data_IF_297213837137
#
_entry.id   IF_297213837137
#
_cell.length_a   1.000
_cell.length_b   1.000
_cell.length_c   1.000
_cell.angle_alpha   90.00
_cell.angle_beta   90.00
_cell.angle_gamma   90.00
#
_symmetry.space_group_name_H-M   'P 1'
#
loop_
_entity.id
_entity.type
_entity.pdbx_description
1 polymer ?
#
# COMPACT_ATOMS: atom_id res chain seq x y z
N UNK A 1 2.61 62.47 -42.75
CA UNK A 1 2.11 60.92 -42.33
C UNK A 1 2.34 59.94 -42.10
N UNK A 2 2.33 60.07 -40.63
CA UNK A 2 2.89 58.88 -39.92
C UNK A 2 1.95 57.85 -39.59
N UNK A 3 2.84 56.92 -40.06
CA UNK A 3 2.71 54.97 -40.26
C UNK A 3 3.14 54.69 -38.67
N UNK A 4 1.86 54.25 -37.35
CA UNK A 4 1.81 53.95 -36.74
C UNK A 4 2.16 52.52 -36.82
N UNK A 5 3.16 51.85 -36.15
CA UNK A 5 3.76 50.32 -36.44
C UNK A 5 3.61 49.99 -35.02
N UNK A 6 2.06 49.32 -34.97
CA UNK A 6 1.90 48.31 -33.56
C UNK A 6 2.39 47.27 -33.92
N UNK A 7 3.70 47.08 -32.97
CA UNK A 7 4.42 46.13 -32.20
C UNK A 7 3.35 45.70 -31.24
N UNK A 8 2.89 44.48 -31.54
CA UNK A 8 1.79 43.30 -30.20
C UNK A 8 3.07 42.53 -30.08
N UNK A 9 3.54 43.03 -28.63
CA UNK A 9 4.60 42.29 -28.04
C UNK A 9 3.27 41.01 -27.29
N UNK A 10 3.42 39.56 -28.02
CA UNK A 10 2.76 38.29 -26.82
C UNK A 10 3.48 38.12 -25.96
N UNK A 11 3.13 38.28 -24.79
CA UNK A 11 3.44 37.69 -23.56
C UNK A 11 2.82 35.99 -23.41
N UNK A 12 3.95 35.58 -24.11
CA UNK A 12 3.38 33.71 -23.53
C UNK A 12 3.77 34.04 -21.92
N UNK A 13 2.40 33.84 -21.31
CA UNK A 13 2.58 33.31 -19.97
C UNK A 13 2.86 31.92 -20.35
N UNK A 14 3.80 31.41 -19.32
CA UNK A 14 4.08 29.62 -20.12
C UNK A 14 2.91 29.25 -18.72
N UNK A 15 1.68 28.71 -19.52
CA UNK A 15 0.99 28.16 -18.48
C UNK A 15 1.89 26.96 -18.32
N UNK A 16 2.10 26.11 -17.13
CA UNK A 16 3.38 25.29 -16.72
C UNK A 16 1.59 24.17 -16.23
N UNK A 17 1.27 23.60 -17.59
CA UNK A 17 0.32 22.50 -17.26
C UNK A 17 1.04 21.35 -17.13
N UNK A 18 1.09 21.23 -15.96
CA UNK A 18 1.99 19.58 -14.91
C UNK A 18 0.28 19.02 -15.21
N UNK A 19 0.71 18.26 -16.48
CA UNK A 19 -0.09 16.87 -16.83
C UNK A 19 -0.04 15.33 -16.53
N UNK A 20 1.28 15.72 -16.04
CA UNK A 20 2.32 14.64 -15.41
C UNK A 20 1.54 14.64 -13.75
N UNK A 21 0.54 13.09 -13.25
CA UNK A 21 0.51 13.17 -12.37
C UNK A 21 1.63 12.63 -11.05
N UNK A 22 1.19 13.03 -10.03
CA UNK A 22 2.53 13.59 -8.97
C UNK A 22 2.67 12.25 -8.45
N UNK A 23 4.16 11.67 -8.71
CA UNK A 23 4.05 10.20 -8.39
C UNK A 23 4.97 10.05 -7.04
N UNK A 24 5.09 10.01 -5.69
CA UNK A 24 5.17 10.43 -4.77
C UNK A 24 6.64 9.21 -4.51
N UNK A 25 7.86 9.57 -4.01
CA UNK A 25 9.00 8.61 -4.04
C UNK A 25 8.87 7.36 -2.91
N UNK A 26 9.99 6.72 -2.97
CA UNK A 26 9.65 5.57 -2.23
C UNK A 26 9.27 5.76 -0.98
N UNK A 27 9.62 6.36 -0.52
CA UNK A 27 10.16 6.54 1.46
C UNK A 27 11.24 5.53 1.75
N UNK A 28 11.05 5.74 2.90
CA UNK A 28 11.41 4.37 4.22
C UNK A 28 10.83 3.19 3.52
N UNK A 29 9.87 3.20 3.85
CA UNK A 29 9.07 1.91 3.48
C UNK A 29 9.15 1.39 2.49
N UNK A 30 9.36 1.66 1.20
CA UNK A 30 9.23 1.07 0.33
C UNK A 30 10.70 1.20 -0.62
N UNK A 31 11.62 1.32 -0.02
CA UNK A 31 13.25 1.02 -0.43
C UNK A 31 13.06 -0.13 -1.49
N UNK A 32 14.09 0.01 -1.75
CA UNK A 32 14.63 -1.41 -2.43
C UNK A 32 15.56 -1.58 -2.59
N UNK A 33 16.63 -0.93 -2.34
CA UNK A 33 18.18 -1.19 -1.82
C UNK A 33 18.75 -2.13 -1.06
N UNK A 34 17.42 -1.79 -0.02
CA UNK A 34 17.48 -2.96 1.23
C UNK A 34 16.76 -3.91 1.50
N UNK A 35 16.58 -5.04 2.48
CA UNK A 35 15.07 -5.86 2.98
C UNK A 35 14.98 -5.62 3.93
N UNK A 36 13.71 -4.74 3.76
CA UNK A 36 13.27 -4.54 5.70
C UNK A 36 12.69 -6.02 6.22
N UNK A 37 12.16 -5.54 7.17
CA UNK A 37 11.33 -6.81 8.04
C UNK A 37 10.59 -5.78 8.83
N UNK A 38 9.45 -6.73 8.67
CA UNK A 38 8.33 -6.39 9.45
C UNK A 38 8.05 -7.21 10.35
N UNK A 39 7.83 -7.08 12.13
CA UNK A 39 7.69 -7.78 12.89
C UNK A 39 6.40 -7.69 13.23
N UNK A 40 5.18 -8.65 13.48
CA UNK A 40 4.17 -8.53 14.64
C UNK A 40 4.60 -9.17 15.20
N UNK A 41 3.86 -8.93 16.54
CA UNK A 41 3.35 -9.79 18.01
C UNK A 41 1.95 -9.14 18.34
N UNK A 42 1.26 -10.69 18.72
CA UNK A 42 -0.02 -10.91 18.27
C UNK A 42 -0.10 -11.79 19.47
N UNK A 43 -1.53 -11.82 20.21
CA UNK A 43 -1.44 -12.87 21.11
C UNK A 43 -1.88 -14.50 20.74
N UNK A 44 -1.59 -15.59 21.03
CA UNK A 44 -1.09 -17.21 20.29
C UNK A 44 -2.92 -17.62 19.89
N UNK A 45 -3.19 -17.20 20.61
CA UNK A 45 -4.80 -17.26 20.27
C UNK A 45 -5.83 -17.14 19.03
N UNK A 46 -5.27 -15.26 19.27
CA UNK A 46 -5.62 -14.59 18.06
C UNK A 46 -5.07 -14.96 16.85
N UNK A 47 -3.40 -15.39 16.81
CA UNK A 47 -2.82 -15.60 15.81
C UNK A 47 -3.43 -17.39 15.04
N UNK A 48 -3.64 -18.16 16.13
CA UNK A 48 -4.47 -19.27 15.78
C UNK A 48 -5.81 -18.94 14.93
N UNK A 49 -6.60 -18.07 15.73
CA UNK A 49 -8.10 -17.53 14.75
C UNK A 49 -8.12 -17.15 13.92
N UNK A 50 -6.79 -16.13 13.37
CA UNK A 50 -6.61 -15.84 12.17
C UNK A 50 -5.96 -16.68 11.14
N UNK A 51 -5.80 -17.77 11.37
CA UNK A 51 -5.24 -19.26 11.01
C UNK A 51 -5.57 -20.00 10.52
N UNK A 52 -6.84 -20.35 11.35
CA UNK A 52 -7.87 -21.28 11.12
C UNK A 52 -8.90 -21.77 9.80
N UNK A 53 -8.83 -22.53 8.96
CA UNK A 53 -9.08 -23.02 8.48
C UNK A 53 -10.77 -22.27 8.11
N UNK A 54 -11.52 -22.54 9.19
CA UNK A 54 -13.15 -21.71 9.35
C UNK A 54 -13.15 -20.28 9.21
N UNK A 55 -12.15 -19.73 9.24
CA UNK A 55 -12.05 -18.42 10.25
C UNK A 55 -11.23 -17.53 8.80
N UNK A 56 -10.92 -18.22 7.89
CA UNK A 56 -10.21 -17.54 6.98
C UNK A 56 -10.32 -16.74 5.83
N UNK A 57 -11.99 -16.27 5.60
CA UNK A 57 -12.52 -15.42 5.31
C UNK A 57 -12.85 -14.52 6.23
N UNK A 58 -12.49 -14.16 6.95
CA UNK A 58 -12.83 -13.22 8.06
C UNK A 58 -12.47 -11.96 7.81
N UNK A 59 -13.39 -11.21 7.95
CA UNK A 59 -12.47 -9.49 7.86
C UNK A 59 -12.03 -9.08 8.85
N UNK A 60 -12.13 -9.29 10.19
CA UNK A 60 -12.14 -9.02 11.46
C UNK A 60 -10.30 -8.91 11.73
N UNK A 61 -10.19 -7.79 12.17
CA UNK A 61 -9.05 -7.33 12.84
C UNK A 61 -8.44 -7.65 14.18
N UNK A 62 -7.40 -7.78 14.34
CA UNK A 62 -6.95 -8.64 15.72
C UNK A 62 -5.84 -7.41 16.12
N UNK A 63 -6.05 -7.05 17.70
CA UNK A 63 -5.12 -6.22 18.03
C UNK A 63 -3.39 -6.85 17.90
N UNK A 64 -2.63 -6.25 17.22
CA UNK A 64 -0.92 -6.69 17.18
C UNK A 64 -0.14 -5.37 17.75
N UNK A 65 0.72 -5.33 17.81
CA UNK A 65 1.82 -4.66 17.86
C UNK A 65 3.04 -5.01 16.71
N UNK A 66 3.00 -3.52 15.85
CA UNK A 66 3.85 -3.83 14.49
C UNK A 66 5.03 -3.33 15.00
N UNK A 67 6.45 -3.43 14.14
CA UNK A 67 7.57 -3.06 14.15
C UNK A 67 8.47 -3.29 12.74
N UNK A 68 9.20 -2.08 12.68
CA UNK A 68 9.73 -2.16 11.20
C UNK A 68 11.37 -1.35 11.22
N UNK A 69 11.83 -2.56 10.51
CA UNK A 69 13.14 -2.50 10.54
C UNK A 69 13.72 -2.27 9.39
N UNK A 70 14.39 -1.54 9.03
CA UNK A 70 15.19 -1.02 7.64
C UNK A 70 16.66 -1.13 7.96
N UNK A 71 17.34 -1.42 9.22
CA UNK A 71 18.89 -1.44 9.53
C UNK A 71 18.72 0.01 9.65
N UNK A 72 18.15 1.14 9.17
CA UNK A 72 18.70 2.52 9.00
C UNK A 72 17.39 3.13 10.46
N UNK A 73 16.45 2.42 9.69
CA UNK A 73 14.86 3.10 10.68
C UNK A 73 14.57 1.68 11.28
N UNK A 74 14.35 1.77 13.27
CA UNK A 74 13.40 0.95 13.87
C UNK A 74 12.70 1.62 14.16
N UNK A 75 10.89 1.30 13.84
CA UNK A 75 9.69 2.24 14.59
C UNK A 75 9.18 0.83 14.95
N UNK A 76 7.87 1.08 16.13
CA UNK A 76 7.37 0.32 16.44
C UNK A 76 5.93 1.21 16.40
N UNK A 77 5.06 0.61 16.59
CA UNK A 77 3.06 0.90 16.55
C UNK A 77 3.10 -0.35 17.61
N UNK A 78 2.36 -0.05 18.64
CA UNK A 78 1.38 -0.71 19.10
C UNK A 78 0.12 -0.87 18.37
N UNK A 79 -1.18 -1.89 18.89
CA UNK A 79 -2.68 -1.91 18.84
C UNK A 79 -3.10 -1.41 17.82
N UNK A 80 -2.02 -2.25 16.53
CA UNK A 80 -2.61 -2.18 15.11
C UNK A 80 -3.40 -3.50 14.67
N UNK A 81 -4.63 -3.32 13.66
CA UNK A 81 -5.27 -4.20 13.26
C UNK A 81 -4.62 -5.11 12.41
N UNK A 82 -4.51 -6.48 12.69
CA UNK A 82 -3.78 -7.65 12.19
C UNK A 82 -5.12 -8.37 11.47
N UNK A 83 -4.56 -9.02 10.40
CA UNK A 83 -5.62 -9.81 9.55
C UNK A 83 -5.39 -10.64 8.30
N UNK A 84 -5.76 -11.88 7.84
CA UNK A 84 -5.60 -12.03 6.89
C UNK A 84 -6.13 -11.14 5.54
N UNK A 85 -5.36 -11.41 4.38
CA UNK A 85 -6.03 -10.47 3.10
C UNK A 85 -6.33 -11.45 1.96
N UNK A 86 -6.92 -10.97 0.67
CA UNK A 86 -7.43 -11.43 -0.24
C UNK A 86 -8.28 -11.91 -0.82
N UNK A 87 -9.04 -12.69 -1.40
CA UNK A 87 -9.78 -13.58 -1.42
C UNK A 87 -9.54 -15.41 -2.02
N UNK A 88 -9.15 -15.47 -3.13
CA UNK A 88 -8.73 -17.02 -3.33
C UNK A 88 -7.10 -17.28 -2.24
N UNK A 89 -6.22 -16.16 -2.41
CA UNK A 89 -4.94 -16.37 -1.63
C UNK A 89 -5.37 -16.77 -0.19
N UNK A 90 -6.35 -16.18 0.70
CA UNK A 90 -6.35 -17.29 1.55
C UNK A 90 -6.78 -18.50 2.09
N UNK A 91 -6.75 -19.41 0.93
CA UNK A 91 -6.54 -20.89 1.24
C UNK A 91 -5.38 -20.94 0.87
N UNK A 92 -4.10 -20.19 0.07
CA UNK A 92 -2.90 -20.78 -0.08
C UNK A 92 -2.25 -20.93 1.65
N UNK A 93 -1.64 -21.97 1.60
CA UNK A 93 -0.36 -22.41 2.36
C UNK A 93 0.21 -21.48 3.22
N UNK A 94 1.19 -19.94 2.01
CA UNK A 94 1.50 -19.06 2.46
C UNK A 94 0.39 -17.88 2.55
N UNK A 95 -0.05 -17.63 3.69
CA UNK A 95 -1.16 -16.89 3.85
C UNK A 95 -0.41 -15.10 3.91
N UNK A 96 -1.53 -14.35 2.88
CA UNK A 96 -1.16 -12.91 2.96
C UNK A 96 -2.05 -12.07 4.02
N UNK A 97 -1.29 -11.33 4.36
CA UNK A 97 -1.47 -10.69 5.98
C UNK A 97 -1.79 -8.77 5.58
N UNK A 98 -2.63 -8.44 5.96
CA UNK A 98 -3.21 -7.13 6.14
C UNK A 98 -3.05 -6.25 7.46
N UNK A 99 -1.98 -5.43 7.53
CA UNK A 99 -1.30 -4.59 8.46
C UNK A 99 -2.51 -3.04 8.17
N UNK A 100 -3.76 -3.11 9.34
CA UNK A 100 -4.11 -1.52 9.68
C UNK A 100 -3.93 -0.43 11.14
N UNK A 101 -3.01 0.38 10.64
CA UNK A 101 -2.85 1.18 11.78
C UNK A 101 -3.82 2.10 12.37
N UNK A 102 -4.77 2.57 12.13
CA UNK A 102 -5.78 3.37 11.87
C UNK A 102 -7.35 2.41 12.51
N UNK A 103 -7.31 1.04 12.42
CA UNK A 103 -8.23 0.56 13.54
C UNK A 103 -9.07 0.54 14.51
N UNK A 104 -7.57 1.15 15.30
CA UNK A 104 -8.14 0.81 16.96
C UNK A 104 -7.70 2.34 17.09
N UNK A 105 -7.09 2.88 16.71
CA UNK A 105 -6.35 4.43 16.72
C UNK A 105 -6.65 5.15 15.19
N UNK A 106 -8.15 5.77 15.82
CA UNK A 106 -8.50 6.77 14.08
C UNK A 106 -7.00 7.78 13.84
N UNK A 107 -7.17 7.99 12.55
CA UNK A 107 -6.33 8.99 11.93
C UNK A 107 -5.42 8.64 11.90
N UNK A 108 -4.85 7.55 12.64
CA UNK A 108 -2.75 7.13 12.98
C UNK A 108 -2.61 6.17 11.34
N UNK A 109 -1.21 6.93 10.98
CA UNK A 109 -0.76 6.78 9.72
C UNK A 109 0.89 6.15 10.30
N UNK A 110 1.48 5.20 9.57
CA UNK A 110 2.82 5.11 9.40
C UNK A 110 3.42 5.30 8.35
N UNK A 111 4.55 6.17 8.64
CA UNK A 111 4.91 6.74 6.91
C UNK A 111 3.89 7.12 6.25
N UNK A 112 3.25 7.79 6.45
CA UNK A 112 1.75 8.31 5.35
C UNK A 112 0.69 7.14 4.82
N UNK A 113 0.86 6.11 5.74
CA UNK A 113 -0.04 5.04 5.15
C UNK A 113 -1.01 4.62 6.63
N UNK A 114 -1.90 4.59 5.94
CA UNK A 114 -3.03 3.91 7.08
C UNK A 114 -3.03 2.56 6.98
N UNK A 115 -2.06 1.81 6.00
CA UNK A 115 -2.68 0.39 5.87
C UNK A 115 -1.33 -0.48 5.22
N UNK A 116 -0.88 -1.35 5.54
CA UNK A 116 0.43 -2.27 4.48
C UNK A 116 -0.26 -3.45 4.41
N UNK A 117 0.15 -4.01 2.91
CA UNK A 117 -0.59 -5.17 2.06
C UNK A 117 0.73 -5.96 2.16
N UNK A 118 1.01 -7.18 2.76
CA UNK A 118 2.04 -8.22 2.89
C UNK A 118 1.82 -9.00 2.29
N UNK A 119 2.30 -9.45 1.39
CA UNK A 119 1.40 -10.52 -0.09
C UNK A 119 2.20 -11.49 -0.20
N UNK A 120 2.27 -12.83 0.37
CA UNK A 120 2.74 -13.78 0.34
C UNK A 120 3.19 -14.88 -0.95
N UNK A 121 2.44 -13.80 -2.06
CA UNK A 121 2.77 -14.02 -3.74
C UNK A 121 2.87 -15.55 -3.77
N UNK A 122 1.84 -16.61 -3.28
CA UNK A 122 1.79 -17.96 -3.36
C UNK A 122 2.09 -18.66 -4.97
N UNK A 123 1.52 -18.05 -5.87
CA UNK A 123 0.78 -18.20 -7.24
C UNK A 123 2.21 -17.92 -7.81
N UNK A 124 3.37 -16.74 -7.56
CA UNK A 124 3.99 -16.38 -8.21
C UNK A 124 5.62 -17.09 -7.26
N UNK A 125 6.10 -18.43 -8.03
CA UNK A 125 7.54 -18.78 -7.90
C UNK A 125 8.84 -17.59 -7.61
N UNK A 126 8.73 -16.55 -8.64
CA UNK A 126 9.58 -15.56 -8.18
C UNK A 126 9.40 -14.76 -7.26
N UNK A 127 8.29 -14.26 -6.86
CA UNK A 127 7.75 -13.09 -5.69
C UNK A 127 8.00 -11.92 -6.11
N UNK A 128 8.13 -11.78 -7.73
CA UNK A 128 8.77 -10.66 -8.29
C UNK A 128 7.71 -9.70 -9.40
N UNK A 129 6.57 -10.53 -9.82
CA UNK A 129 5.78 -10.57 -11.01
C UNK A 129 5.14 -8.99 -10.66
N UNK A 130 4.60 -8.84 -9.42
CA UNK A 130 3.66 -7.78 -8.92
C UNK A 130 4.32 -6.88 -9.16
N UNK A 131 6.30 -7.29 -8.18
CA UNK A 131 7.14 -5.94 -7.91
C UNK A 131 6.98 -5.08 -9.67
N UNK A 132 8.03 -6.14 -10.39
CA UNK A 132 7.98 -5.89 -12.19
C UNK A 132 7.02 -5.09 -12.30
N UNK A 133 5.82 -5.39 -12.57
CA UNK A 133 4.82 -5.06 -13.19
C UNK A 133 4.39 -3.32 -12.42
N UNK A 134 4.27 -3.12 -11.19
CA UNK A 134 4.36 -2.03 -10.50
C UNK A 134 5.74 -0.63 -11.25
N UNK A 135 6.78 -1.44 -10.86
CA UNK A 135 7.80 -0.66 -11.45
C UNK A 135 7.83 0.27 -12.52
N UNK A 136 7.47 -0.95 -13.68
CA UNK A 136 7.18 -0.83 -15.32
C UNK A 136 5.92 0.03 -15.21
N UNK A 137 4.97 0.07 -14.37
CA UNK A 137 4.04 1.24 -14.55
C UNK A 137 4.64 2.81 -14.27
N UNK A 138 5.44 2.35 -12.79
CA UNK A 138 6.19 4.02 -12.35
C UNK A 138 7.05 4.47 -13.16
N UNK A 139 7.52 3.66 -14.06
CA UNK A 139 8.34 3.81 -15.33
C UNK A 139 7.85 4.38 -16.41
N UNK A 140 6.87 4.29 -16.28
CA UNK A 140 5.68 4.73 -17.57
C UNK A 140 5.11 5.80 -17.18
N UNK A 141 5.35 6.58 -16.13
CA UNK A 141 4.65 7.41 -15.15
C UNK A 141 3.14 7.49 -15.01
N UNK A 142 2.54 6.18 -14.86
CA UNK A 142 1.34 5.28 -14.43
C UNK A 142 1.28 5.63 -13.46
N UNK A 143 0.44 6.19 -12.51
CA UNK A 143 -0.13 6.47 -11.16
C UNK A 143 -0.03 4.38 -10.41
N UNK A 144 0.77 4.43 -9.69
CA UNK A 144 0.59 2.50 -9.45
C UNK A 144 1.11 2.47 -7.55
N UNK A 145 1.11 1.47 -7.54
CA UNK A 145 1.22 0.99 -5.85
C UNK A 145 2.89 1.50 -6.10
N UNK A 146 3.22 1.64 -4.93
CA UNK A 146 4.56 1.45 -4.40
C UNK A 146 4.71 -0.12 -3.86
N UNK A 147 6.03 -0.89 -4.31
CA UNK A 147 6.29 -2.06 -4.02
C UNK A 147 7.57 -2.24 -3.52
N UNK A 148 8.21 -3.30 -2.92
CA UNK A 148 9.10 -3.71 -2.21
C UNK A 148 8.75 -5.04 -1.55
N UNK A 149 10.35 -5.50 -1.43
CA UNK A 149 10.08 -7.45 -0.68
C UNK A 149 10.52 -7.01 0.88
N UNK A 150 9.96 -7.55 1.96
CA UNK A 150 9.91 -7.39 3.25
C UNK A 150 10.52 -8.55 3.94
N UNK A 151 10.79 -9.02 5.09
CA UNK A 151 10.98 -10.02 5.73
C UNK A 151 9.69 -10.01 6.63
N UNK A 152 8.76 -11.09 7.25
CA UNK A 152 7.93 -11.26 7.97
C UNK A 152 8.42 -12.28 8.74
N UNK A 153 7.98 -11.39 10.15
CA UNK A 153 8.03 -12.04 11.31
C UNK A 153 7.11 -12.38 11.74
N UNK A 154 6.25 -12.93 12.56
CA UNK A 154 5.29 -13.33 13.43
C UNK A 154 5.91 -14.23 15.10
N UNK A 155 5.66 -13.33 16.29
CA UNK A 155 6.02 -14.26 17.36
C UNK A 155 7.41 -13.92 17.44
N UNK A 156 8.23 -13.80 16.74
CA UNK A 156 9.75 -14.31 16.72
C UNK A 156 9.72 -15.46 15.78
N UNK A 157 8.45 -15.90 14.74
CA UNK A 157 9.05 -17.04 13.91
C UNK A 157 9.20 -16.38 12.12
N UNK A 158 10.41 -16.53 11.91
CA UNK A 158 9.74 -16.07 10.33
C UNK A 158 9.32 -16.67 9.34
N UNK A 159 8.21 -16.19 8.80
CA UNK A 159 7.08 -16.45 8.22
C UNK A 159 7.32 -16.65 6.65
N UNK A 160 8.50 -15.81 6.34
CA UNK A 160 8.98 -15.89 4.77
C UNK A 160 9.32 -14.26 4.24
N UNK A 161 10.17 -14.23 2.89
CA UNK A 161 9.85 -13.07 2.09
C UNK A 161 8.55 -13.01 1.86
N UNK A 162 7.80 -11.74 1.39
CA UNK A 162 6.53 -11.06 1.03
C UNK A 162 6.81 -9.65 0.43
N UNK A 163 5.95 -9.61 -0.44
CA UNK A 163 5.64 -8.28 -1.05
C UNK A 163 5.06 -7.27 -0.50
N UNK A 164 5.91 -6.16 -0.09
CA UNK A 164 5.08 -5.13 0.49
C UNK A 164 4.01 -4.11 -0.30
N UNK A 165 2.95 -4.11 -0.57
CA UNK A 165 2.16 -3.34 -1.35
C UNK A 165 1.67 -2.50 -1.07
N UNK A 166 1.67 -1.13 -1.21
CA UNK A 166 1.11 -0.15 -0.98
C UNK A 166 -0.13 -0.13 -1.33
N UNK A 167 -1.23 0.44 0.04
CA UNK A 167 -2.77 -0.02 -0.59
C UNK A 167 -3.75 1.24 -0.91
N UNK A 168 -4.54 0.92 -1.88
CA UNK A 168 -5.47 2.05 -2.45
C UNK A 168 -6.20 1.92 -1.73
N UNK A 169 -6.06 3.21 -1.04
CA UNK A 169 -7.35 4.60 -0.01
C UNK A 169 -7.19 5.91 -0.46
N UNK A 170 -7.40 6.73 0.14
CA UNK A 170 -7.65 7.78 0.52
C UNK A 170 -5.74 8.53 0.80
N UNK A 171 -4.84 7.68 1.01
CA UNK A 171 -3.70 8.56 1.19
C UNK A 171 -3.10 8.27 -0.34
N UNK A 172 -3.47 7.17 -1.11
CA UNK A 172 -3.23 6.85 -2.35
C UNK A 172 -3.51 7.73 -3.82
N UNK A 173 -4.68 8.26 -3.11
CA UNK A 173 -5.39 9.29 -3.78
C UNK A 173 -5.11 10.64 -3.66
N UNK A 174 -4.57 10.70 -1.99
CA UNK A 174 -4.28 12.12 -2.19
C UNK A 174 -2.68 12.57 -2.43
N UNK A 175 -1.84 11.68 -2.59
CA UNK A 175 -0.12 11.81 -2.99
C UNK A 175 -0.63 12.02 -4.40
N UNK A 176 -1.65 11.68 -5.49
CA UNK A 176 -1.69 11.37 -7.10
C UNK A 176 -2.53 12.17 -7.39
N UNK A 177 -3.44 12.21 -6.78
CA UNK A 177 -5.20 12.98 -7.60
C UNK A 177 -5.48 14.09 -6.65
N UNK A 178 -4.20 15.00 -6.08
CA UNK A 178 -5.53 15.97 -5.00
C UNK A 178 -6.51 15.53 -3.91
N UNK A 179 -7.00 13.73 -3.22
CA UNK A 179 -7.08 13.28 -2.73
C UNK A 179 -9.20 13.94 -2.66
N UNK A 180 -9.48 13.76 -3.88
CA UNK A 180 -10.72 14.09 -4.55
C UNK A 180 -11.66 13.45 -5.17
N UNK A 181 -12.98 12.93 -5.44
CA UNK A 181 -13.33 11.79 -6.23
C UNK A 181 -13.57 10.87 -5.45
N UNK A 182 -14.20 9.63 -6.16
CA UNK A 182 -14.36 8.21 -5.65
C UNK A 182 -13.17 7.47 -6.31
N UNK A 183 -12.99 6.35 -5.62
CA UNK A 183 -11.96 5.34 -5.86
C UNK A 183 -12.95 4.01 -5.97
N UNK A 184 -12.28 3.43 -7.03
CA UNK A 184 -13.42 2.30 -7.16
C UNK A 184 -12.13 1.05 -7.78
N UNK A 185 -12.93 -0.39 -7.01
CA UNK A 185 -12.10 -1.55 -6.85
C UNK A 185 -12.70 -2.47 -7.60
N UNK A 186 -12.35 -2.87 -8.77
CA UNK A 186 -13.18 -3.80 -9.61
C UNK A 186 -12.92 -5.39 -8.45
N UNK A 187 -14.05 -5.78 -7.85
CA UNK A 187 -14.53 -6.53 -7.20
C UNK A 187 -15.23 -7.80 -8.02
N UNK A 188 -14.70 -8.89 -7.81
CA UNK A 188 -15.73 -10.12 -8.76
C UNK A 188 -17.07 -9.99 -7.48
N UNK A 189 -18.23 -9.93 -8.37
CA UNK A 189 -19.79 -9.61 -8.09
C UNK A 189 -20.20 -8.49 -7.51
N UNK A 190 -18.96 -7.35 -7.65
CA UNK A 190 -19.47 -5.61 -7.43
C UNK A 190 -20.59 -5.17 -8.97
N UNK A 191 -21.05 -4.68 -8.03
CA UNK A 191 -22.68 -4.44 -8.91
C UNK A 191 -23.18 -3.18 -9.29
N UNK A 192 -21.88 -2.02 -8.26
CA UNK A 192 -21.78 -0.93 -8.38
C UNK A 192 -22.65 -0.20 -7.12
N UNK A 193 -23.29 -1.14 -6.92
CA UNK A 193 -24.04 -0.87 -5.16
C UNK A 193 -23.08 -0.36 -4.45
N UNK A 194 -23.43 1.37 -3.96
CA UNK A 194 -23.30 2.29 -2.79
C UNK A 194 -23.09 1.06 -1.20
N UNK A 195 -22.39 0.94 -0.99
CA UNK A 195 -22.34 -0.35 -0.01
C UNK A 195 -21.96 0.70 1.64
N UNK A 196 -21.90 1.72 1.61
CA UNK A 196 -22.23 2.46 2.89
C UNK A 196 -20.45 3.51 2.99
N UNK A 197 -20.65 4.33 3.89
CA UNK A 197 -19.21 5.25 4.37
C UNK A 197 -19.00 3.98 5.26
#
# INVERSE_FOLDING_TARGET
>A
MRIYSFLTLLLIVGINVQAQHNLPGKGEVFRDDILPSVYITIPADSLAAILDYDNRFSDYEYHANFVFDNGTVRDSIANVGFRLRGNTSRNAAKKSFKISFNTYESGRKYDGLEKMNINGEHNDPSITRTKLCFDMLDYLEVPASRTNHVKLFINGAYFGLYMNVEHYDEEFTQSRFDGQGNLYKCTYGADLSYKGT
#
